data_IF_344154201043
#
_entry.id   IF_344154201043
#
_cell.length_a   1.000
_cell.length_b   1.000
_cell.length_c   1.000
_cell.angle_alpha   90.00
_cell.angle_beta   90.00
_cell.angle_gamma   90.00
#
_symmetry.space_group_name_H-M   'P 1'
#
loop_
_entity.id
_entity.type
_entity.pdbx_description
1 polymer ?
#
# COMPACT_ATOMS: atom_id res chain seq x y z
N UNK A 1 7.23 6.85 6.23
CA UNK A 1 6.16 5.99 6.89
C UNK A 1 5.51 5.29 5.86
N UNK A 2 4.89 5.71 5.25
CA UNK A 2 4.12 5.18 3.89
C UNK A 2 5.21 4.32 2.91
N UNK A 3 6.10 4.97 2.40
CA UNK A 3 6.92 4.46 2.12
C UNK A 3 7.94 3.13 2.49
N UNK A 4 7.76 2.96 3.76
CA UNK A 4 8.41 1.84 4.41
C UNK A 4 7.51 0.82 4.91
N UNK A 5 6.24 1.01 4.81
CA UNK A 5 5.12 -0.10 5.11
C UNK A 5 4.94 -0.60 3.62
N UNK A 6 5.15 0.21 1.80
CA UNK A 6 5.09 -0.11 1.03
C UNK A 6 6.51 -1.21 0.67
N UNK A 7 7.57 -1.03 1.16
CA UNK A 7 9.15 -1.59 0.77
C UNK A 7 8.78 -2.83 1.95
N UNK A 8 8.12 -2.78 3.02
CA UNK A 8 7.76 -4.08 4.38
C UNK A 8 6.78 -4.97 3.40
N UNK A 9 6.01 -4.24 2.56
CA UNK A 9 4.83 -5.39 2.04
C UNK A 9 5.36 -6.34 1.17
N UNK A 10 5.93 -5.50 -0.09
CA UNK A 10 7.13 -5.92 -1.10
C UNK A 10 7.68 -7.47 -0.73
N UNK A 11 8.37 -6.94 0.61
CA UNK A 11 9.31 -7.76 1.32
C UNK A 11 8.46 -9.14 1.45
N UNK A 12 7.75 -8.86 2.25
CA UNK A 12 6.95 -10.03 3.06
C UNK A 12 6.21 -10.48 1.45
N UNK A 13 5.52 -9.77 0.77
CA UNK A 13 5.23 -10.54 -0.41
C UNK A 13 6.40 -11.55 -1.20
N UNK A 14 7.61 -11.56 -1.51
CA UNK A 14 8.74 -11.84 -1.93
C UNK A 14 8.60 -13.03 -1.00
N UNK A 15 8.82 -12.89 0.37
CA UNK A 15 9.46 -13.82 0.92
C UNK A 15 8.21 -15.18 1.31
N UNK A 16 6.71 -14.85 0.90
CA UNK A 16 5.73 -15.77 0.72
C UNK A 16 5.99 -16.69 -0.24
N UNK A 17 6.43 -16.00 -1.62
CA UNK A 17 6.24 -16.65 -2.63
C UNK A 17 7.87 -17.38 -2.31
N UNK A 18 8.92 -17.17 -1.88
CA UNK A 18 10.16 -17.99 -1.39
C UNK A 18 9.91 -18.93 -0.80
N UNK A 19 8.95 -18.66 0.37
CA UNK A 19 8.49 -19.73 0.81
C UNK A 19 7.03 -21.31 0.76
N UNK A 20 6.78 -20.61 -0.54
CA UNK A 20 5.27 -21.02 -0.72
C UNK A 20 4.98 -22.71 -0.87
N UNK A 21 6.69 -23.24 -1.58
CA UNK A 21 6.61 -24.92 -1.44
C UNK A 21 7.20 -25.47 -0.22
N UNK A 22 8.04 -24.36 0.51
CA UNK A 22 9.07 -25.28 1.41
C UNK A 22 8.59 -24.96 2.53
N UNK A 23 7.63 -24.07 2.87
CA UNK A 23 7.17 -24.15 4.03
C UNK A 23 5.52 -22.87 4.30
N UNK A 24 4.83 -23.83 4.42
CA UNK A 24 3.46 -23.31 3.85
C UNK A 24 3.21 -22.90 5.06
N UNK A 25 3.24 -22.80 6.32
CA UNK A 25 3.39 -21.94 7.17
C UNK A 25 3.90 -20.84 7.53
N UNK A 26 5.16 -20.61 7.27
CA UNK A 26 5.52 -19.48 6.98
C UNK A 26 5.32 -18.73 5.94
N UNK A 27 5.00 -19.02 4.73
CA UNK A 27 4.70 -18.35 3.54
C UNK A 27 2.97 -17.65 3.83
N UNK A 28 2.24 -18.61 4.86
CA UNK A 28 1.50 -17.92 5.02
C UNK A 28 0.92 -16.45 5.86
N UNK A 29 2.27 -16.49 7.03
CA UNK A 29 2.05 -15.78 8.03
C UNK A 29 3.01 -14.88 6.99
N UNK A 30 4.05 -14.98 6.23
CA UNK A 30 4.29 -13.47 5.26
C UNK A 30 2.84 -12.68 4.37
N UNK A 31 2.52 -14.00 3.96
CA UNK A 31 1.14 -13.01 2.84
C UNK A 31 0.17 -12.27 3.50
N UNK A 32 0.06 -12.50 4.92
CA UNK A 32 -0.95 -12.47 6.32
C UNK A 32 -0.44 -10.61 6.56
N UNK A 33 1.26 -10.73 7.00
CA UNK A 33 1.93 -9.44 7.01
C UNK A 33 1.70 -8.45 5.72
N UNK A 34 2.06 -8.99 4.58
CA UNK A 34 1.93 -8.24 3.49
C UNK A 34 0.47 -7.65 3.34
N UNK A 35 -0.66 -8.56 3.16
CA UNK A 35 -1.77 -7.72 3.34
C UNK A 35 -2.32 -6.62 4.02
N UNK A 36 -2.01 -6.87 5.18
CA UNK A 36 -1.78 -6.35 6.43
C UNK A 36 -1.52 -4.64 6.03
N UNK A 37 -0.22 -4.68 5.70
CA UNK A 37 0.46 -3.67 5.34
C UNK A 37 -0.17 -2.87 3.81
N UNK A 38 -0.77 -3.53 3.30
CA UNK A 38 -1.48 -2.97 2.01
C UNK A 38 -2.95 -2.45 3.01
N UNK A 39 -3.53 -3.00 3.82
CA UNK A 39 -4.50 -2.71 4.00
C UNK A 39 -4.38 -1.15 5.11
N UNK A 40 -3.40 -1.21 5.55
CA UNK A 40 -2.60 -0.02 6.22
C UNK A 40 -2.63 1.11 5.25
N UNK A 41 -2.23 0.71 3.93
CA UNK A 41 -1.60 2.03 2.90
C UNK A 41 -2.74 2.30 2.72
N UNK A 42 -4.54 1.43 2.15
CA UNK A 42 -5.63 1.64 1.61
C UNK A 42 -6.11 2.56 2.43
N UNK A 43 -6.12 2.98 4.13
CA UNK A 43 -6.80 3.47 5.47
C UNK A 43 -6.18 4.95 5.02
N UNK A 44 -4.82 5.29 4.91
CA UNK A 44 -4.01 5.89 5.04
C UNK A 44 -4.50 6.78 3.53
N UNK A 45 -4.37 6.08 2.38
CA UNK A 45 -4.94 7.01 1.18
C UNK A 45 -6.61 7.32 1.25
N UNK A 46 -7.14 6.17 1.89
CA UNK A 46 -8.52 7.24 1.63
C UNK A 46 -8.75 8.41 2.64
N UNK A 47 -8.27 8.69 3.68
CA UNK A 47 -7.71 9.64 4.89
C UNK A 47 -7.25 11.39 3.99
N UNK A 48 -6.66 10.62 3.36
CA UNK A 48 -5.66 11.50 2.84
C UNK A 48 -7.05 12.17 1.64
N UNK A 49 -7.51 11.26 0.70
CA UNK A 49 -8.37 11.91 0.03
C UNK A 49 -9.49 12.54 0.41
N UNK A 50 -9.89 11.83 1.64
CA UNK A 50 -10.95 12.80 2.13
C UNK A 50 -10.55 14.17 2.82
N UNK A 51 -9.71 13.92 3.31
CA UNK A 51 -8.84 15.71 3.91
C UNK A 51 -9.04 16.40 2.48
N UNK A 52 -8.49 16.29 1.48
CA UNK A 52 -8.50 17.14 0.03
C UNK A 52 -9.77 17.36 -0.18
N UNK A 53 -10.60 16.61 -0.27
CA UNK A 53 -12.14 17.08 -0.69
C UNK A 53 -12.28 17.39 0.21
N UNK A 54 -12.27 17.27 1.89
CA UNK A 54 -13.10 18.26 2.72
C UNK A 54 -12.42 19.84 2.51
N UNK A 55 -11.14 20.16 2.24
CA UNK A 55 -10.64 20.89 2.23
C UNK A 55 -11.17 21.67 0.95
N UNK A 56 -11.32 20.93 -0.60
CA UNK A 56 -11.92 22.00 -1.42
C UNK A 56 -13.26 21.96 -1.49
N UNK A 57 -13.95 21.66 -0.81
CA UNK A 57 -15.21 22.05 -0.56
C UNK A 57 -15.94 23.26 0.71
N UNK A 58 -14.79 23.30 1.09
CA UNK A 58 -14.47 24.56 2.26
C UNK A 58 -14.06 25.60 1.87
N UNK A 59 -12.51 25.68 1.62
CA UNK A 59 -11.43 26.25 1.29
C UNK A 59 -11.77 26.63 -0.22
N UNK A 60 -11.58 25.88 -1.09
CA UNK A 60 -11.29 25.76 -2.33
C UNK A 60 -9.93 25.38 -2.59
N UNK A 61 -9.38 26.02 -3.56
CA UNK A 61 -8.08 24.95 -3.68
C UNK A 61 -7.08 24.49 -2.17
N UNK A 62 -6.62 23.41 -2.27
CA UNK A 62 -5.79 22.92 -1.12
C UNK A 62 -4.14 23.23 -1.52
N UNK A 63 -3.21 24.04 -0.52
CA UNK A 63 -2.31 24.37 -0.77
C UNK A 63 -1.13 23.40 -1.12
N UNK A 64 -0.39 24.18 -1.94
CA UNK A 64 0.59 23.20 -2.46
C UNK A 64 1.13 22.33 -1.70
N UNK A 65 1.50 22.38 -0.57
CA UNK A 65 1.95 20.98 0.30
C UNK A 65 1.03 19.85 -0.03
N UNK A 66 -0.02 20.42 0.49
CA UNK A 66 -1.38 19.44 0.42
C UNK A 66 -1.45 18.54 -0.70
N UNK A 67 -1.60 19.76 -1.86
CA UNK A 67 -1.73 18.98 -3.22
C UNK A 67 -0.41 17.80 -3.38
N UNK A 68 0.69 18.11 -3.44
CA UNK A 68 2.16 17.47 -2.97
C UNK A 68 1.90 16.26 -3.01
N UNK A 69 1.45 16.21 -1.32
CA UNK A 69 1.09 14.71 -0.58
C UNK A 69 0.27 13.50 -1.49
N UNK A 70 -1.08 14.63 -1.68
CA UNK A 70 -1.98 13.55 -2.49
C UNK A 70 -1.14 13.19 -3.68
N UNK A 71 -0.67 14.11 -4.43
CA UNK A 71 0.11 14.02 -6.07
C UNK A 71 0.78 12.38 -5.50
N UNK A 72 1.92 12.33 -4.55
CA UNK A 72 2.86 11.80 -4.46
C UNK A 72 2.04 10.34 -3.91
N UNK A 73 1.20 9.93 -3.05
CA UNK A 73 0.37 8.78 -2.53
C UNK A 73 -0.14 8.42 -3.18
N UNK A 74 -1.16 9.15 -4.42
CA UNK A 74 -1.74 8.92 -5.26
C UNK A 74 -1.10 8.34 -6.47
N UNK A 75 -0.57 9.00 -7.57
CA UNK A 75 0.61 8.28 -8.45
C UNK A 75 1.42 7.43 -8.32
N UNK A 76 2.79 7.93 -6.97
CA UNK A 76 3.91 6.95 -6.92
C UNK A 76 3.90 5.84 -6.19
N UNK A 77 2.88 5.96 -5.15
CA UNK A 77 2.76 4.21 -4.17
C UNK A 77 1.69 3.65 -4.37
N UNK A 78 0.85 4.05 -5.63
CA UNK A 78 -0.52 3.54 -6.06
C UNK A 78 0.43 2.20 -7.39
N UNK A 79 1.52 2.39 -7.91
CA UNK A 79 2.10 1.86 -8.78
C UNK A 79 2.60 0.82 -7.93
N UNK A 80 3.59 0.77 -6.71
CA UNK A 80 3.84 0.06 -6.03
C UNK A 80 2.77 -0.44 -5.06
N UNK A 81 1.86 -0.02 -4.71
CA UNK A 81 0.66 -1.35 -4.08
C UNK A 81 0.25 -2.36 -5.46
N UNK A 82 0.68 -1.91 -6.35
CA UNK A 82 0.34 -2.79 -7.61
C UNK A 82 0.86 -3.92 -8.26
N UNK A 83 1.83 -3.62 -8.02
CA UNK A 83 3.36 -4.40 -7.88
C UNK A 83 2.74 -5.87 -7.04
N UNK A 84 3.08 -5.03 -5.79
CA UNK A 84 2.90 -5.96 -4.54
C UNK A 84 1.75 -7.10 -4.65
N UNK A 85 0.30 -6.43 -4.88
CA UNK A 85 -0.54 -7.13 -5.60
C UNK A 85 -0.86 -7.90 -6.22
N UNK A 86 0.22 -7.92 -7.39
CA UNK A 86 0.30 -8.89 -8.40
C UNK A 86 1.12 -10.14 -7.54
N UNK A 87 2.31 -10.03 -6.85
CA UNK A 87 3.07 -10.92 -6.25
C UNK A 87 1.85 -11.80 -5.22
N UNK A 88 0.74 -10.82 -4.42
CA UNK A 88 0.30 -11.54 -3.76
C UNK A 88 -0.50 -12.54 -4.47
N UNK A 89 -1.20 -12.36 -5.92
CA UNK A 89 -1.79 -12.76 -6.60
C UNK A 89 -1.23 -14.33 -7.06
N UNK A 90 0.02 -14.52 -7.31
CA UNK A 90 0.67 -15.37 -7.85
C UNK A 90 0.97 -16.23 -6.87
N UNK A 91 1.39 -15.82 -5.31
CA UNK A 91 1.09 -16.78 -4.05
C UNK A 91 -0.03 -17.49 -4.10
N UNK A 92 -1.18 -16.99 -4.54
CA UNK A 92 -2.45 -17.79 -4.36
C UNK A 92 -2.78 -18.66 -5.41
N UNK A 93 -2.36 -18.20 -6.85
CA UNK A 93 -2.36 -18.37 -7.93
C UNK A 93 -1.93 -19.53 -8.28
#
# INVERSE_FOLDING_TARGET
MIKEEIHDAEKYANCALKYKDEDKTLAETFYTLSTNELQHMDLLHAQVVRLINDYRAKKGEPPEAMQAVYDYVHEEQMDDVKEIKVLLSMYKG
#
